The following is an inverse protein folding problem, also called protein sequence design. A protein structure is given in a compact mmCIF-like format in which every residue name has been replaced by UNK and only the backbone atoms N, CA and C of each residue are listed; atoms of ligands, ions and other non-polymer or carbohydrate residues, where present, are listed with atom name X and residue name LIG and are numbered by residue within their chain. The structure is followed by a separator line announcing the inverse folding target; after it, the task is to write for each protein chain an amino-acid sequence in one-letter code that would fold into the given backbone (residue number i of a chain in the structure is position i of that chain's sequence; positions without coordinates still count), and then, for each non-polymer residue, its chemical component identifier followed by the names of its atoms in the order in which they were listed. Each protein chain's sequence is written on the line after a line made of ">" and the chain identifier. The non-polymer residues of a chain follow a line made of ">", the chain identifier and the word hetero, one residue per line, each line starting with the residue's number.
data_IF_604812695761
#
_entry.id   IF_604812695761
#
_cell.length_a   1.000
_cell.length_b   1.000
_cell.length_c   1.000
_cell.angle_alpha   90.00
_cell.angle_beta   90.00
_cell.angle_gamma   90.00
#
_symmetry.space_group_name_H-M   'P 1'
#
loop_
_entity.id
_entity.type
_entity.pdbx_description
1 polymer ?
#
# COMPACT_ATOMS: atom_id res chain seq x y z
N UNK A 1 14.37 1.10 2.51
CA UNK A 1 12.92 1.09 3.81
C UNK A 1 12.11 2.36 3.17
N UNK A 2 10.48 1.62 3.05
CA UNK A 2 9.34 2.59 2.72
C UNK A 2 8.45 2.44 3.92
N UNK A 3 7.95 3.58 4.38
CA UNK A 3 6.69 3.48 5.57
C UNK A 3 5.58 3.50 4.89
N UNK A 4 4.35 2.83 4.63
CA UNK A 4 3.03 2.81 4.28
C UNK A 4 1.93 3.08 4.76
N UNK A 5 1.36 4.30 4.83
CA UNK A 5 -0.27 3.86 5.76
C UNK A 5 -1.00 3.44 4.83
N UNK A 6 -1.52 2.48 5.65
CA UNK A 6 -3.12 2.06 5.42
C UNK A 6 -4.25 2.62 6.24
N UNK A 7 -4.95 3.23 5.16
CA UNK A 7 -6.22 3.62 5.94
C UNK A 7 -7.50 3.28 6.22
N UNK A 8 -7.79 2.24 5.43
CA UNK A 8 -8.98 0.74 5.05
C UNK A 8 -8.73 -0.18 5.22
N UNK A 9 -9.62 -1.25 5.62
CA UNK A 9 -9.63 -2.31 5.34
C UNK A 9 -9.25 -2.24 3.55
N UNK A 10 -9.29 -3.64 3.20
CA UNK A 10 -9.24 -3.42 1.38
C UNK A 10 -7.96 -2.83 0.83
N UNK A 11 -6.74 -2.48 1.19
CA UNK A 11 -5.54 -2.56 0.86
C UNK A 11 -4.82 -3.38 0.72
N UNK A 12 -3.74 -3.78 -0.21
CA UNK A 12 -2.50 -4.28 -0.55
C UNK A 12 -1.69 -3.86 -0.92
N UNK A 13 -0.16 -4.06 -0.20
CA UNK A 13 0.74 -4.10 -0.30
C UNK A 13 1.88 -5.20 -1.39
N UNK A 14 1.82 -4.42 -2.29
CA UNK A 14 3.04 -5.81 -3.09
C UNK A 14 5.20 -5.03 -2.72
N UNK A 15 5.51 -6.19 -2.77
CA UNK A 15 6.84 -6.19 -2.32
C UNK A 15 7.24 -7.00 -3.86
N UNK A 16 7.93 -6.31 -4.92
CA UNK A 16 8.19 -7.09 -6.34
C UNK A 16 6.76 -8.15 -6.54
N UNK A 17 6.95 -8.78 -7.60
CA UNK A 17 6.10 -10.03 -7.40
C UNK A 17 6.36 -11.16 -6.35
N UNK A 18 6.98 -10.80 -5.67
CA UNK A 18 7.49 -11.74 -4.51
C UNK A 18 6.54 -12.54 -3.41
N UNK A 19 5.86 -11.19 -2.60
CA UNK A 19 4.64 -11.41 -1.58
C UNK A 19 4.25 -10.02 -1.65
N UNK A 20 3.08 -10.18 -1.28
CA UNK A 20 1.95 -9.72 -1.23
C UNK A 20 1.35 -9.68 0.67
N UNK A 21 0.80 -8.32 0.77
CA UNK A 21 0.03 -8.00 2.37
C UNK A 21 -1.04 -7.30 2.17
N UNK A 22 -2.30 -8.33 2.47
CA UNK A 22 -3.46 -7.37 2.21
C UNK A 22 -4.42 -7.22 3.48
N UNK A 23 -4.64 -5.84 3.74
CA UNK A 23 -5.29 -5.50 5.02
C UNK A 23 -7.13 -6.56 4.92
N UNK A 24 -7.20 -6.81 5.33
CA UNK A 24 -8.68 -7.80 5.54
C UNK A 24 -9.97 -6.62 6.06
N UNK A 25 -9.42 -6.81 7.37
CA UNK A 25 -10.10 -6.01 8.48
C UNK A 25 -9.09 -5.30 9.64
N UNK A 26 -9.77 -4.57 10.18
CA UNK A 26 -9.06 -3.46 10.81
C UNK A 26 -10.32 -2.90 12.20
N UNK A 27 -10.19 -3.37 13.46
CA UNK A 27 -10.62 -2.43 14.30
C UNK A 27 -10.20 -0.81 14.43
N UNK A 28 -9.16 -0.29 13.86
CA UNK A 28 -9.15 0.94 13.65
C UNK A 28 -9.04 1.26 12.24
N UNK A 29 -9.00 2.75 12.18
CA UNK A 29 -8.80 3.62 11.03
C UNK A 29 -7.78 3.51 10.10
N UNK A 30 -6.74 3.11 10.94
CA UNK A 30 -5.02 3.28 10.15
C UNK A 30 -4.37 2.42 11.23
N UNK A 31 -3.57 1.61 9.88
CA UNK A 31 -2.60 1.12 10.39
C UNK A 31 -0.84 1.15 9.69
N UNK A 32 0.10 1.47 10.59
CA UNK A 32 0.99 1.80 9.70
C UNK A 32 1.94 0.68 9.47
N UNK A 33 2.47 0.52 8.30
CA UNK A 33 2.84 -0.48 7.18
C UNK A 33 4.14 -0.21 7.22
N UNK A 34 5.35 -0.60 7.43
CA UNK A 34 6.96 -0.52 7.79
C UNK A 34 7.01 -1.87 6.39
N UNK A 35 7.93 -1.27 5.44
CA UNK A 35 8.32 -2.68 4.94
C UNK A 35 9.78 -2.15 4.67
N UNK A 36 10.82 -3.29 5.29
CA UNK A 36 11.89 -3.31 5.51
C UNK A 36 12.28 -4.57 4.25
N UNK A 37 12.49 -4.01 2.79
CA UNK A 37 13.09 -4.85 1.91
C UNK A 37 14.47 -3.98 1.37
N UNK A 38 15.30 -4.50 0.35
CA UNK A 38 16.16 -4.41 -0.38
C UNK A 38 15.59 -2.84 -1.54
N UNK A 39 16.18 -1.71 -1.21
CA UNK A 39 15.60 -0.70 -2.03
C UNK A 39 15.65 -0.94 -3.31
N UNK A 40 15.91 -1.76 -3.74
CA UNK A 40 15.84 -2.60 -5.40
C UNK A 40 14.99 -3.32 -5.63
N UNK A 41 13.92 -3.55 -4.82
CA UNK A 41 12.72 -4.49 -4.55
C UNK A 41 11.56 -3.73 -4.90
N UNK A 42 10.73 -3.77 -5.86
CA UNK A 42 9.77 -2.47 -6.29
C UNK A 42 8.49 -2.62 -5.20
N UNK A 43 8.28 -1.65 -4.60
CA UNK A 43 7.06 -1.37 -3.92
C UNK A 43 5.60 -0.87 -4.49
N UNK A 44 4.69 -1.86 -4.31
CA UNK A 44 3.66 -1.47 -5.04
C UNK A 44 2.09 -1.69 -4.17
N UNK A 45 1.03 -0.20 -4.05
CA UNK A 45 0.50 -0.26 -2.85
C UNK A 45 -0.66 0.31 -3.81
N UNK A 46 -1.83 -0.56 -3.98
CA UNK A 46 -3.20 -0.93 -4.62
C UNK A 46 -4.44 -1.27 -3.55
N UNK A 47 -5.54 -1.27 -4.25
CA UNK A 47 -6.84 -2.45 -3.39
C UNK A 47 -6.27 -3.68 -3.50
N UNK A 48 -6.99 -5.08 -3.08
CA UNK A 48 -7.45 -6.13 -2.80
C UNK A 48 -8.15 -6.49 -3.85
N UNK A 49 -8.74 -5.73 -4.39
CA UNK A 49 -10.25 -6.18 -5.65
C UNK A 49 -9.21 -6.03 -6.72
N UNK A 50 -8.06 -5.67 -6.96
CA UNK A 50 -7.34 -5.29 -8.08
C UNK A 50 -6.30 -6.43 -8.34
N UNK A 51 -5.69 -6.73 -6.80
CA UNK A 51 -4.20 -7.18 -6.01
C UNK A 51 -3.82 -8.19 -7.72
N UNK A 52 -4.84 -9.32 -7.50
CA UNK A 52 -4.35 -11.04 -8.09
C UNK A 52 -4.09 -10.32 -9.62
N UNK A 53 -5.16 -9.46 -10.21
CA UNK A 53 -4.82 -9.15 -12.07
C UNK A 53 -3.77 -8.04 -11.94
N UNK A 54 -3.19 -7.49 -10.57
CA UNK A 54 -1.90 -6.35 -10.62
C UNK A 54 -0.96 -7.27 -10.89
N UNK A 55 -0.85 -8.21 -10.10
CA UNK A 55 -0.11 -9.66 -9.89
C UNK A 55 0.03 -10.69 -11.47
N UNK A 56 -0.70 -11.00 -12.12
CA UNK A 56 -1.25 -11.35 -13.53
C UNK A 56 -0.02 -10.42 -14.06
N UNK A 57 -0.82 -9.20 -14.37
CA UNK A 57 -0.15 -8.56 -15.25
C UNK A 57 1.23 -8.05 -15.59
N UNK A 58 1.55 -7.63 -14.23
CA UNK A 58 2.72 -6.95 -14.34
C UNK A 58 3.73 -7.54 -13.23
N UNK A 59 3.64 -9.11 -12.65
CA UNK A 59 4.95 -10.10 -12.12
C UNK A 59 5.72 -10.09 -13.25
N UNK A 60 7.25 -9.96 -13.26
CA UNK A 60 8.10 -9.64 -14.37
C UNK A 60 8.77 -8.77 -15.20
N UNK A 61 7.32 -7.86 -14.57
CA UNK A 61 7.39 -6.57 -15.54
C UNK A 61 7.97 -4.98 -14.48
N UNK A 62 6.59 -4.90 -13.92
CA UNK A 62 6.60 -3.66 -12.94
C UNK A 62 6.38 -4.31 -11.55
N UNK A 63 6.72 -5.87 -11.16
CA UNK A 63 6.57 -6.10 -10.03
C UNK A 63 7.67 -6.85 -9.61
N UNK A 64 8.93 -6.32 -9.70
CA UNK A 64 9.82 -7.07 -9.84
C UNK A 64 10.81 -6.70 -8.31
N UNK A 65 11.64 -8.26 -8.21
CA UNK A 65 11.34 -9.34 -9.10
C UNK A 65 10.57 -10.10 -9.10
N UNK A 66 10.31 -11.29 -9.51
CA UNK A 66 11.80 -11.62 -10.84
C UNK A 66 11.80 -10.19 -11.79
N UNK A 67 13.21 -10.95 -12.41
CA UNK A 67 13.07 -9.86 -13.95
C UNK A 67 12.75 -10.75 -14.57
N UNK A 68 11.55 -10.27 -15.64
CA UNK A 68 10.96 -11.50 -16.90
C UNK A 68 9.78 -11.97 -16.45
N UNK A 69 8.99 -11.91 -17.20
CA UNK A 69 7.51 -12.70 -17.11
C UNK A 69 7.98 -14.41 -17.21
N UNK A 70 8.73 -14.84 -17.81
CA UNK A 70 8.94 -16.47 -18.22
C UNK A 70 9.64 -16.84 -16.51
N UNK A 71 9.91 -16.01 -15.74
CA UNK A 71 10.56 -16.45 -14.35
C UNK A 71 9.72 -16.42 -13.47
N UNK A 72 8.36 -16.17 -13.98
CA UNK A 72 7.47 -16.18 -12.53
C UNK A 72 6.63 -17.57 -12.58
N UNK A 73 6.65 -18.30 -13.65
CA UNK A 73 6.49 -19.32 -13.73
C UNK A 73 7.51 -21.02 -12.27
N UNK A 74 9.04 -19.82 -12.59
CA UNK A 74 9.75 -21.19 -11.57
C UNK A 74 9.28 -21.11 -10.23
N UNK A 75 8.52 -20.09 -9.67
CA UNK A 75 8.32 -19.78 -8.49
C UNK A 75 7.69 -20.66 -7.48
N UNK A 76 6.72 -21.52 -8.00
CA UNK A 76 6.00 -22.53 -7.94
C UNK A 76 4.49 -21.61 -7.33
N UNK A 77 4.01 -22.39 -6.13
CA UNK A 77 2.09 -21.79 -5.99
C UNK A 77 2.34 -20.85 -4.95
N UNK A 78 1.81 -20.14 -5.31
CA UNK A 78 0.87 -18.89 -4.94
C UNK A 78 0.07 -19.01 -3.31
N UNK A 79 0.61 -18.96 -2.29
CA UNK A 79 -0.30 -19.32 -1.02
C UNK A 79 -0.02 -18.24 -0.42
N UNK A 80 -1.65 -18.32 0.31
CA UNK A 80 -1.78 -17.25 1.68
C UNK A 80 -1.27 -18.13 2.96
N UNK A 81 -1.37 -17.31 3.68
CA UNK A 81 -1.18 -17.08 5.26
C UNK A 81 -1.72 -16.07 6.11
N UNK A 82 -2.21 -16.22 6.93
CA UNK A 82 -3.24 -15.78 7.84
C UNK A 82 -2.44 -14.85 8.85
N UNK A 83 -2.35 -13.53 8.96
CA UNK A 83 -1.80 -12.73 10.24
C UNK A 83 -2.37 -11.61 10.70
N UNK A 84 -2.34 -12.10 12.25
CA UNK A 84 -3.00 -11.10 13.46
C UNK A 84 -2.41 -10.10 13.42
N UNK A 85 -2.39 -9.05 14.08
CA UNK A 85 -1.72 -7.78 14.39
C UNK A 85 -2.86 -7.34 15.80
N UNK A 86 -2.10 -7.33 16.78
CA UNK A 86 -2.42 -6.63 17.89
C UNK A 86 -1.95 -5.47 18.36
N UNK A 87 -1.84 -4.45 18.87
CA UNK A 87 -1.07 -3.86 19.73
C UNK A 87 -2.12 -2.70 20.74
N UNK A 88 -1.19 -1.78 21.40
CA UNK A 88 -1.75 -0.97 22.75
C UNK A 88 -1.28 0.73 22.55
N UNK A 89 -0.69 1.01 21.62
CA UNK A 89 0.75 2.40 22.02
C UNK A 89 1.33 2.05 20.43
N UNK A 90 1.18 3.52 19.85
CA UNK A 90 1.94 4.15 18.91
C UNK A 90 3.43 3.72 19.14
N UNK A 91 4.31 3.74 20.60
CA UNK A 91 5.05 4.42 20.70
C UNK A 91 6.55 2.74 20.20
N UNK A 92 5.30 1.26 20.42
CA UNK A 92 6.13 0.43 20.05
C UNK A 92 5.47 -0.52 18.47
N UNK A 93 5.92 -0.47 17.53
CA UNK A 93 5.22 -1.57 17.08
C UNK A 93 4.75 -2.47 17.79
N UNK A 94 3.65 -3.49 16.59
CA UNK A 94 3.20 -4.27 17.43
C UNK A 94 2.98 -5.80 17.00
N UNK A 95 4.32 -6.01 15.96
CA UNK A 95 4.19 -7.21 15.31
C UNK A 95 5.40 -6.74 14.17
N UNK A 96 6.34 -8.00 14.04
CA UNK A 96 7.02 -8.04 12.91
C UNK A 96 6.09 -9.30 11.96
N UNK A 97 6.47 -9.20 10.70
CA UNK A 97 6.01 -10.23 9.93
C UNK A 97 7.11 -10.30 8.85
N UNK A 98 8.10 -11.41 9.39
CA UNK A 98 9.33 -11.67 8.74
C UNK A 98 8.97 -13.02 7.68
N UNK A 99 9.56 -12.47 6.38
CA UNK A 99 9.99 -13.22 4.97
C UNK A 99 10.94 -13.34 5.08
N UNK A 100 11.23 -15.09 4.67
CA UNK A 100 12.50 -15.58 4.28
C UNK A 100 13.46 -15.19 3.03
N UNK A 101 14.56 -14.54 2.97
CA UNK A 101 15.31 -14.20 2.19
C UNK A 101 14.92 -12.63 1.59
N UNK A 102 13.56 -12.04 1.69
CA UNK A 102 13.59 -10.75 1.39
C UNK A 102 13.45 -9.34 2.43
N UNK A 103 13.13 -10.19 3.43
CA UNK A 103 12.72 -8.70 4.75
C UNK A 103 11.16 -8.98 5.57
N UNK A 104 11.28 -8.22 6.07
CA UNK A 104 9.91 -7.98 6.90
C UNK A 104 8.78 -6.72 6.54
N UNK A 105 7.62 -7.14 7.30
CA UNK A 105 6.86 -6.24 7.31
C UNK A 105 6.64 -5.74 9.27
N UNK A 106 6.71 -4.19 9.23
CA UNK A 106 6.97 -4.01 10.87
C UNK A 106 5.55 -3.25 11.14
N UNK A 107 4.42 -3.77 11.63
CA UNK A 107 3.06 -3.28 11.80
C UNK A 107 2.96 -2.65 12.72
N UNK A 108 2.79 -0.96 12.49
CA UNK A 108 2.02 -0.64 13.99
C UNK A 108 0.61 -0.38 14.13
N UNK A 109 -0.38 -0.47 15.12
CA UNK A 109 -1.49 0.17 15.08
C UNK A 109 -1.44 -0.03 16.89
N UNK A 110 -3.08 0.50 16.95
CA UNK A 110 -3.40 0.77 18.28
C UNK A 110 -4.96 0.24 18.28
N UNK A 111 -5.01 -1.32 18.23
CA UNK A 111 -6.35 -1.83 18.02
C UNK A 111 -5.62 -3.43 17.31
N UNK A 112 -6.76 -4.32 16.57
CA UNK A 112 -6.66 -5.30 15.90
C UNK A 112 -7.23 -4.94 14.40
N UNK A 113 -6.17 -5.61 14.11
CA UNK A 113 -6.01 -6.50 12.52
C UNK A 113 -6.08 -7.80 12.16
N UNK A 114 -6.51 -7.97 11.14
CA UNK A 114 -6.79 -9.30 10.48
C UNK A 114 -6.23 -8.91 9.38
N UNK A 115 -4.78 -9.37 8.69
CA UNK A 115 -4.49 -9.99 7.34
C UNK A 115 -3.97 -10.71 6.86
N UNK A 116 -4.10 -10.68 4.69
CA UNK A 116 -3.46 -11.97 4.71
C UNK A 116 -2.18 -11.83 4.19
N UNK A 117 -1.22 -12.34 3.96
CA UNK A 117 0.04 -12.48 3.67
C UNK A 117 0.21 -13.65 2.35
N UNK A 118 0.47 -13.27 0.93
CA UNK A 118 0.61 -14.15 0.05
C UNK A 118 2.30 -14.26 -0.49
N UNK A 119 2.62 -15.56 -0.15
CA UNK A 119 3.61 -15.89 -0.93
C UNK A 119 3.82 -17.27 -1.47
N UNK A 120 5.36 -17.41 -2.29
CA UNK A 120 5.08 -19.08 -3.15
C UNK A 120 5.80 -19.76 -1.49
N UNK A 121 5.04 -21.14 -2.06
CA UNK A 121 5.08 -22.13 -1.26
C UNK A 121 6.88 -22.73 -0.96
N UNK A 122 6.90 -23.32 0.39
CA UNK A 122 8.38 -23.24 0.54
C UNK A 122 8.84 -22.11 1.31
N UNK A 123 8.61 -20.68 1.28
CA UNK A 123 9.14 -19.55 2.07
C UNK A 123 8.58 -19.62 3.46
N UNK A 124 9.39 -19.65 4.13
CA UNK A 124 9.75 -19.60 5.39
C UNK A 124 8.71 -18.23 5.87
N UNK A 125 7.55 -18.07 7.08
CA UNK A 125 7.48 -17.09 7.65
C UNK A 125 7.28 -16.64 8.82
N UNK A 126 7.81 -15.46 9.67
CA UNK A 126 7.31 -15.67 10.94
C UNK A 126 7.34 -14.58 11.71
N UNK A 127 6.25 -14.85 12.51
CA UNK A 127 5.96 -13.30 13.13
C UNK A 127 6.71 -13.41 14.38
N UNK A 128 7.32 -12.27 14.76
CA UNK A 128 8.39 -11.93 15.45
C UNK A 128 7.93 -10.67 16.62
N UNK A 129 8.66 -10.35 17.75
CA UNK A 129 8.77 -9.28 18.27
C UNK A 129 9.37 -8.04 17.55
N UNK A 130 8.49 -6.71 16.99
CA UNK A 130 9.20 -5.70 16.59
C UNK A 130 10.51 -5.59 16.64
N UNK A 131 11.75 -5.37 15.79
CA UNK A 131 12.74 -4.85 15.95
C UNK A 131 13.18 -3.25 16.53
N UNK A 132 11.93 -2.97 15.95
CA UNK A 132 11.94 -1.19 16.05
C UNK A 132 10.53 -0.95 16.42
N UNK A 133 11.58 -0.51 17.70
CA UNK A 133 10.50 -0.18 18.85
C UNK A 133 9.97 1.36 19.54
N UNK A 134 10.50 1.98 18.48
CA UNK A 134 10.22 3.38 19.13
C UNK A 134 9.86 4.08 17.33
N UNK A 135 8.75 4.82 16.72
CA UNK A 135 8.57 5.02 15.87
C UNK A 135 7.17 6.25 15.78
N UNK A 136 6.42 6.14 17.18
CA UNK A 136 5.40 7.13 17.79
C UNK A 136 6.40 8.54 17.13
N UNK A 137 7.08 8.98 17.72
CA UNK A 137 7.33 10.18 17.07
C UNK A 137 7.58 10.49 15.92
N UNK A 138 8.06 9.56 14.86
CA UNK A 138 7.53 10.18 13.25
C UNK A 138 6.50 9.96 12.78
N UNK A 139 5.44 8.91 13.71
CA UNK A 139 4.31 8.47 13.20
C UNK A 139 3.51 9.73 13.71
N UNK A 140 3.40 10.18 14.94
CA UNK A 140 2.67 11.37 15.34
C UNK A 140 3.32 12.76 15.45
N UNK A 141 4.44 13.23 14.02
CA UNK A 141 4.17 14.50 13.96
C UNK A 141 2.95 14.99 13.04
N UNK A 142 2.34 16.27 13.78
CA UNK A 142 2.02 17.15 12.98
C UNK A 142 1.76 17.23 11.52
N UNK A 143 0.80 17.02 10.53
CA UNK A 143 0.62 16.92 9.15
C UNK A 143 0.57 15.42 8.67
N UNK A 144 1.02 14.56 9.67
CA UNK A 144 1.17 13.15 9.03
C UNK A 144 -0.39 12.60 9.80
N UNK A 145 -0.71 12.82 10.75
CA UNK A 145 -2.14 13.02 11.46
C UNK A 145 -3.18 13.82 11.15
N UNK A 146 -3.99 13.89 9.99
CA UNK A 146 -4.83 14.74 9.52
C UNK A 146 -6.12 13.92 10.48
N UNK A 147 -6.38 14.06 11.14
CA UNK A 147 -7.96 14.16 11.71
C UNK A 147 -8.73 13.64 10.47
N UNK A 148 -9.47 12.82 10.68
CA UNK A 148 -10.47 12.18 9.15
C UNK A 148 -11.36 13.69 9.17
N UNK A 149 -11.97 14.52 9.62
CA UNK A 149 -12.43 15.44 9.26
C UNK A 149 -11.67 16.56 8.15
N UNK A 150 -10.77 16.50 8.67
CA UNK A 150 -9.66 17.84 7.88
C UNK A 150 -9.23 16.67 6.59
N UNK A 151 -8.58 15.63 6.60
CA UNK A 151 -8.63 14.64 5.37
C UNK A 151 -9.82 14.68 4.07
N UNK A 152 -10.83 14.14 5.06
CA UNK A 152 -11.99 14.40 4.18
C UNK A 152 -12.14 15.78 3.56
N UNK A 153 -12.27 16.96 4.38
CA UNK A 153 -12.43 17.93 3.91
C UNK A 153 -11.37 18.13 2.44
N UNK A 154 -10.50 18.32 2.75
CA UNK A 154 -8.97 17.99 1.53
C UNK A 154 -9.25 17.32 0.20
N UNK A 155 -9.74 16.26 0.61
CA UNK A 155 -10.01 15.32 -0.52
C UNK A 155 -11.33 15.45 -1.16
N UNK A 156 -12.51 16.12 -0.59
CA UNK A 156 -13.31 16.65 -1.20
C UNK A 156 -13.20 17.98 -1.95
N UNK A 157 -12.66 19.24 -1.13
CA UNK A 157 -11.68 20.09 -1.99
C UNK A 157 -11.23 19.88 -3.55
N UNK A 158 -10.27 18.69 -3.47
CA UNK A 158 -9.56 18.34 -4.32
C UNK A 158 -10.69 17.51 -5.82
N UNK A 159 -11.17 16.92 -4.99
CA UNK A 159 -12.58 16.39 -6.31
C UNK A 159 -13.47 17.24 -6.80
N UNK A 160 -13.65 18.18 -6.27
CA UNK A 160 -14.82 19.54 -6.57
C UNK A 160 -13.79 20.58 -7.68
N UNK A 161 -12.33 20.76 -7.44
CA UNK A 161 -11.42 21.41 -8.44
C UNK A 161 -11.09 20.24 -9.60
N UNK A 162 -10.96 19.00 -9.39
CA UNK A 162 -11.19 18.14 -10.96
C UNK A 162 -12.06 18.22 -11.44
N UNK A 163 -13.44 18.25 -11.17
CA UNK A 163 -14.54 18.31 -12.07
C UNK A 163 -14.82 19.63 -11.92
N UNK A 164 -14.59 20.90 -11.81
CA UNK A 164 -14.31 22.03 -11.95
C UNK A 164 -13.80 22.32 -13.64
N UNK A 165 -12.51 21.43 -13.37
CA UNK A 165 -11.40 21.87 -14.59
C UNK A 165 -12.21 21.27 -16.02
N UNK A 166 -12.63 19.93 -15.37
CA UNK A 166 -12.83 19.14 -16.32
C UNK A 166 -14.21 19.46 -17.36
N UNK A 167 -15.24 20.26 -16.68
CA UNK A 167 -16.03 21.55 -17.59
C UNK A 167 -15.61 22.69 -17.90
N UNK A 168 -14.35 23.28 -17.77
CA UNK A 168 -13.89 24.45 -18.04
C UNK A 168 -12.80 23.88 -19.43
N UNK A 169 -13.11 22.94 -19.71
CA UNK A 169 -11.97 22.46 -20.79
C UNK A 169 -12.92 22.61 -22.40
N UNK A 170 -13.75 22.92 -22.51
CA UNK A 170 -15.15 22.58 -23.29
C UNK A 170 -15.28 24.28 -24.61
N UNK A 171 -14.83 25.56 -23.95
CA UNK A 171 -14.48 26.63 -24.88
C UNK A 171 -13.78 27.11 -25.04
N UNK A 172 -13.36 26.93 -26.44
CA UNK A 172 -12.45 27.77 -27.20
C UNK A 172 -12.52 28.69 -27.23
N UNK A 173 -11.95 30.31 -27.71
CA UNK A 173 -12.75 31.54 -28.52
C UNK A 173 -12.83 31.68 -30.28
N UNK A 174 -13.81 31.31 -30.51
CA UNK A 174 -14.32 31.55 -31.99
C UNK A 174 -14.34 33.42 -32.54
N UNK A 175 -13.20 33.71 -32.19
CA UNK A 175 -13.12 35.51 -33.21
C UNK A 175 -12.01 35.18 -34.14
N UNK A 176 -13.10 36.07 -35.69
CA UNK A 176 -12.20 36.32 -36.42
C UNK A 176 -12.06 35.55 -37.66
N UNK A 177 -13.56 35.71 -38.18
CA UNK A 177 -12.90 35.77 -40.14
C UNK A 177 -14.69 36.09 -40.48
N UNK A 178 -14.92 36.96 -41.32
CA UNK A 178 -15.83 37.32 -42.33
C UNK A 178 -16.57 38.73 -42.31
N UNK A 179 -15.83 40.11 -43.23
CA UNK A 179 -16.34 40.31 -43.92
C UNK A 179 -15.77 40.67 -44.87
N UNK A 180 -15.15 40.09 -45.97
CA UNK A 180 -14.54 41.15 -47.53
C UNK A 180 -16.10 40.82 -48.54
N UNK A 181 -16.84 41.70 -49.01
CA UNK A 181 -17.06 42.03 -49.94
C UNK A 181 -16.54 43.51 -50.89
#
# INVERSE_FOLDING_TARGET
>A
MDLTKLKNAGQAIHVGGLVRLDLDQASVETIYVTVWASASVSLHLGKIENADEIKSKHAGIRLQPPVGTGRVSELGEWVKRDVKASGTSWDVNSIDVAVAGLGWFSLGLKGEANLTLWTYDGIQITLREPLVLDRAPFLERPGFWLPKAISDAIGNQSKLEAQSRRKGGDRSPDVLSEVAT
#
